data_IF_302853875261
#
_entry.id   IF_302853875261
#
_cell.length_a   1.000
_cell.length_b   1.000
_cell.length_c   1.000
_cell.angle_alpha   90.00
_cell.angle_beta   90.00
_cell.angle_gamma   90.00
#
_symmetry.space_group_name_H-M   'P 1'
#
loop_
_entity.id
_entity.type
_entity.pdbx_description
1 polymer ?
#
# COMPACT_ATOMS: atom_id res chain seq x y z
N UNK A 1 -9.88 -25.96 2.07
CA UNK A 1 -9.91 -24.67 1.51
C UNK A 1 -11.28 -24.34 1.01
N UNK A 2 -12.59 -23.64 1.71
CA UNK A 2 -13.52 -23.33 1.08
C UNK A 2 -13.20 -22.06 0.13
N UNK A 3 -13.65 -21.98 -0.79
CA UNK A 3 -13.49 -20.88 -2.24
C UNK A 3 -13.39 -19.60 -1.59
N UNK A 4 -14.03 -18.58 -0.81
CA UNK A 4 -13.18 -17.59 -0.46
C UNK A 4 -12.17 -17.65 0.37
N UNK A 5 -11.89 -18.90 1.02
CA UNK A 5 -10.63 -18.62 1.49
C UNK A 5 -9.02 -18.63 0.44
N UNK A 6 -9.79 -19.99 -0.34
CA UNK A 6 -8.53 -19.77 -1.42
C UNK A 6 -8.58 -18.56 -2.99
N UNK A 7 -9.41 -17.86 -2.86
CA UNK A 7 -9.04 -16.50 -3.30
C UNK A 7 -8.39 -15.34 -2.35
N UNK A 8 -8.14 -15.45 -0.98
CA UNK A 8 -7.68 -14.38 0.02
C UNK A 8 -6.45 -15.70 0.15
N UNK A 9 -5.98 -16.70 -0.16
CA UNK A 9 -5.06 -17.40 0.13
C UNK A 9 -4.18 -17.41 -1.37
N UNK A 10 -4.88 -17.03 -3.12
CA UNK A 10 -3.71 -16.44 -3.84
C UNK A 10 -3.67 -15.09 -3.82
N UNK A 11 -4.45 -14.20 -3.34
CA UNK A 11 -3.82 -12.76 -2.90
C UNK A 11 -2.76 -13.06 -2.05
N UNK A 12 -2.80 -13.65 -0.84
CA UNK A 12 -1.79 -13.64 -0.03
C UNK A 12 -0.31 -14.09 -0.36
N UNK A 13 -0.04 -14.40 -1.49
CA UNK A 13 0.82 -15.73 -1.88
C UNK A 13 1.38 -15.06 -3.18
N UNK A 14 0.51 -13.75 -3.72
CA UNK A 14 0.70 -12.76 -5.07
C UNK A 14 1.24 -11.25 -4.16
N UNK A 15 0.71 -11.31 -3.38
CA UNK A 15 1.53 -10.05 -2.53
C UNK A 15 2.57 -9.98 -2.34
N UNK A 16 3.02 -11.32 -1.72
CA UNK A 16 4.63 -11.89 -0.98
C UNK A 16 5.82 -11.45 -2.42
N UNK A 17 5.25 -12.36 -3.81
CA UNK A 17 5.49 -12.49 -4.93
C UNK A 17 5.88 -11.05 -5.54
N UNK A 18 4.76 -10.17 -5.64
CA UNK A 18 4.77 -9.02 -6.56
C UNK A 18 5.61 -8.02 -5.26
N UNK A 19 5.73 -7.99 -4.01
CA UNK A 19 6.74 -7.30 -3.27
C UNK A 19 7.80 -7.44 -3.23
N UNK A 20 8.01 -8.75 -3.32
CA UNK A 20 9.78 -9.70 -3.59
C UNK A 20 10.35 -8.98 -5.21
N UNK A 21 9.49 -9.35 -6.30
CA UNK A 21 9.87 -9.76 -7.50
C UNK A 21 9.28 -8.48 -8.80
N UNK A 22 8.33 -7.84 -8.22
CA UNK A 22 7.95 -6.60 -9.16
C UNK A 22 6.58 -7.36 -9.58
N UNK A 23 5.82 -6.69 -10.09
CA UNK A 23 4.67 -7.05 -10.63
C UNK A 23 4.37 -7.91 -12.18
N UNK A 24 5.53 -7.36 -13.11
CA UNK A 24 5.89 -7.57 -13.72
C UNK A 24 6.55 -9.48 -14.18
N UNK A 25 7.59 -9.22 -12.98
CA UNK A 25 8.54 -10.42 -12.90
C UNK A 25 8.01 -11.68 -12.28
N UNK A 26 6.73 -11.37 -11.32
CA UNK A 26 6.25 -12.94 -10.90
C UNK A 26 4.97 -13.32 -11.67
N UNK A 27 5.52 -13.96 -12.44
CA UNK A 27 4.45 -14.94 -13.09
C UNK A 27 3.32 -15.63 -12.30
N UNK A 28 1.94 -15.82 -13.42
CA UNK A 28 0.98 -16.09 -12.32
C UNK A 28 1.27 -18.22 -12.75
N UNK A 29 2.08 -18.55 -12.53
CA UNK A 29 2.14 -20.26 -12.96
C UNK A 29 3.30 -20.40 -11.37
N UNK A 30 4.25 -19.14 -11.34
CA UNK A 30 4.37 -18.94 -9.76
C UNK A 30 3.79 -18.83 -8.98
N UNK A 31 2.91 -17.91 -8.86
CA UNK A 31 1.63 -17.54 -7.83
C UNK A 31 1.34 -19.54 -7.65
N UNK A 32 0.94 -20.03 -8.61
CA UNK A 32 -0.17 -20.61 -8.38
C UNK A 32 0.72 -22.43 -7.96
N UNK A 33 2.40 -22.08 -8.36
CA UNK A 33 3.06 -22.82 -7.73
C UNK A 33 3.00 -23.36 -6.14
N UNK A 34 3.38 -21.78 -5.98
CA UNK A 34 3.45 -21.90 -4.37
C UNK A 34 2.05 -21.32 -3.60
N UNK A 35 1.27 -21.45 -3.96
CA UNK A 35 0.12 -21.61 -3.64
C UNK A 35 -0.71 -22.71 -3.09
N UNK A 36 0.19 -23.58 -4.01
CA UNK A 36 -0.31 -24.92 -4.06
C UNK A 36 -1.80 -25.45 -4.31
N UNK A 37 -2.14 -24.52 -5.62
CA UNK A 37 -3.54 -24.58 -6.17
C UNK A 37 -3.27 -24.89 -7.45
N UNK A 38 -4.55 -25.74 -8.18
CA UNK A 38 -5.07 -25.93 -9.36
C UNK A 38 -4.96 -24.52 -10.56
N UNK A 39 -4.31 -24.33 -11.33
CA UNK A 39 -4.22 -23.31 -12.38
C UNK A 39 -5.67 -22.71 -12.29
N UNK A 40 -6.63 -23.73 -13.37
CA UNK A 40 -8.21 -23.63 -12.80
C UNK A 40 -8.84 -22.70 -11.90
N UNK A 41 -8.68 -23.06 -10.75
CA UNK A 41 -8.83 -22.43 -9.30
C UNK A 41 -8.25 -20.71 -9.75
N UNK A 42 -7.11 -20.70 -10.16
CA UNK A 42 -7.02 -19.38 -9.86
C UNK A 42 -7.64 -18.30 -11.19
N UNK A 43 -8.08 -19.31 -12.18
CA UNK A 43 -8.72 -18.35 -13.29
C UNK A 43 -10.68 -18.63 -13.35
N UNK A 44 -10.44 -19.17 -11.81
CA UNK A 44 -12.14 -19.14 -11.40
C UNK A 44 -12.43 -17.87 -10.36
N UNK A 45 -11.38 -16.93 -10.18
CA UNK A 45 -10.85 -16.03 -9.33
C UNK A 45 -10.74 -14.79 -9.93
N UNK A 46 -10.00 -14.83 -10.43
CA UNK A 46 -8.89 -13.90 -11.82
C UNK A 46 -9.10 -14.27 -12.82
N UNK A 47 -9.69 -13.03 -13.71
CA UNK A 47 -9.70 -13.45 -15.44
C UNK A 47 -8.41 -13.23 -15.92
N UNK A 48 -7.39 -12.51 -15.21
CA UNK A 48 -6.00 -12.30 -15.71
C UNK A 48 -5.18 -11.86 -14.51
N UNK A 49 -3.80 -12.07 -14.76
CA UNK A 49 -2.86 -11.68 -14.01
C UNK A 49 -3.29 -9.77 -13.52
N UNK A 50 -3.78 -9.43 -13.77
CA UNK A 50 -3.96 -7.75 -14.04
C UNK A 50 -5.16 -7.11 -12.84
N UNK A 51 -6.07 -8.47 -13.00
CA UNK A 51 -7.33 -8.72 -11.90
C UNK A 51 -6.73 -9.32 -10.53
N UNK A 52 -5.92 -9.88 -10.68
CA UNK A 52 -5.01 -10.29 -9.55
C UNK A 52 -4.26 -9.44 -8.92
N UNK A 53 -3.69 -8.30 -9.21
CA UNK A 53 -3.10 -7.28 -9.40
C UNK A 53 -3.62 -5.72 -8.43
N UNK A 54 -4.92 -6.17 -8.99
CA UNK A 54 -5.26 -4.94 -8.72
C UNK A 54 -6.57 -5.61 -7.47
N UNK A 55 -6.31 -6.66 -7.30
CA UNK A 55 -7.06 -7.27 -6.01
C UNK A 55 -5.82 -7.51 -4.76
N UNK A 56 -5.06 -7.31 -5.10
CA UNK A 56 -4.09 -7.35 -4.33
C UNK A 56 -3.58 -5.74 -3.59
N UNK A 57 -3.14 -4.68 -4.30
CA UNK A 57 -3.56 -3.29 -4.32
C UNK A 57 -4.82 -2.77 -3.41
N UNK A 58 -5.45 -3.47 -3.67
CA UNK A 58 -7.19 -2.85 -3.16
C UNK A 58 -6.71 -3.55 -1.38
N UNK A 59 -6.46 -4.78 -1.38
CA UNK A 59 -6.15 -5.51 -0.08
C UNK A 59 -4.81 -4.77 0.83
N UNK A 60 -3.78 -4.48 -0.11
CA UNK A 60 -3.02 -3.44 0.66
C UNK A 60 -3.15 -2.33 1.01
N UNK A 61 -4.39 -1.47 0.18
CA UNK A 61 -5.03 -0.21 0.78
C UNK A 61 -5.46 0.15 1.72
N UNK A 62 -5.91 -1.15 2.07
CA UNK A 62 -7.18 -1.32 2.88
C UNK A 62 -6.57 -1.61 4.62
N UNK A 63 -5.39 -2.67 4.41
CA UNK A 63 -4.26 -3.18 5.54
C UNK A 63 -3.65 -1.88 5.84
N UNK A 64 -3.23 -1.05 5.09
CA UNK A 64 -2.62 0.13 4.81
C UNK A 64 -3.00 0.89 5.83
N UNK A 65 -4.10 1.81 5.29
CA UNK A 65 -4.98 2.65 5.92
C UNK A 65 -5.12 2.54 7.63
N UNK A 66 -5.67 0.94 7.84
CA UNK A 66 -6.41 0.39 8.58
C UNK A 66 -4.99 0.47 9.63
N UNK A 67 -4.03 0.11 9.44
CA UNK A 67 -2.54 -0.36 10.26
C UNK A 67 -2.30 1.40 10.50
N UNK A 68 -2.31 2.59 9.61
CA UNK A 68 -2.18 3.54 10.16
C UNK A 68 -2.87 3.58 10.67
N UNK A 69 -4.46 4.55 10.80
CA UNK A 69 -5.20 4.82 11.61
C UNK A 69 -5.48 4.50 12.98
N UNK A 70 -4.83 2.73 13.02
CA UNK A 70 -5.13 2.29 14.18
C UNK A 70 -3.83 2.39 15.45
N UNK A 71 -2.45 2.63 14.60
CA UNK A 71 -1.48 3.07 14.98
C UNK A 71 -1.20 4.61 15.64
N UNK A 72 -1.94 5.25 14.67
CA UNK A 72 -1.96 6.89 15.29
C UNK A 72 -2.88 7.08 16.08
N UNK A 73 -4.02 6.45 16.62
CA UNK A 73 -4.93 6.32 17.66
C UNK A 73 -4.36 5.96 18.69
N UNK A 74 -3.21 4.95 18.59
CA UNK A 74 -2.58 4.40 19.96
C UNK A 74 -1.53 5.77 20.71
N UNK A 75 -0.51 5.80 19.19
CA UNK A 75 0.38 6.97 19.86
C UNK A 75 -0.09 8.44 20.11
N UNK A 76 -1.13 8.73 19.81
CA UNK A 76 -1.57 10.01 19.88
C UNK A 76 -3.01 10.52 20.22
N UNK A 77 -3.81 11.09 21.29
CA UNK A 77 -4.89 11.67 21.48
C UNK A 77 -5.29 13.21 20.66
N UNK A 78 -4.37 13.89 21.02
CA UNK A 78 -4.56 15.34 20.24
C UNK A 78 -4.26 15.27 18.92
N UNK A 79 -4.93 16.59 18.39
CA UNK A 79 -4.89 16.14 16.70
C UNK A 79 -3.81 16.47 16.26
N UNK A 80 -3.11 17.47 16.04
CA UNK A 80 -1.50 17.86 16.52
C UNK A 80 -0.39 16.91 16.55
N UNK A 81 -0.86 15.83 17.76
CA UNK A 81 0.11 14.94 17.76
C UNK A 81 0.05 13.62 16.71
N UNK A 82 -1.63 13.30 16.42
CA UNK A 82 -1.78 12.50 15.42
C UNK A 82 -0.56 13.10 14.08
N UNK A 83 -0.85 14.25 13.76
CA UNK A 83 -0.50 14.46 12.64
C UNK A 83 1.27 13.84 12.27
N UNK A 84 1.87 13.88 13.80
CA UNK A 84 3.08 13.47 14.19
C UNK A 84 3.30 12.37 13.70
N UNK A 85 2.56 11.39 14.14
CA UNK A 85 2.22 9.89 14.94
C UNK A 85 2.50 9.48 13.44
N UNK A 86 1.94 9.85 12.11
CA UNK A 86 1.89 9.20 10.76
C UNK A 86 3.43 8.95 10.36
N UNK A 87 4.28 9.91 10.66
CA UNK A 87 5.56 9.52 10.64
C UNK A 87 6.26 8.59 11.21
N UNK A 88 5.54 8.17 12.95
CA UNK A 88 6.10 7.38 13.34
C UNK A 88 5.52 5.70 13.02
N UNK A 89 4.38 6.37 12.47
CA UNK A 89 4.04 4.67 11.43
C UNK A 89 4.67 4.51 10.45
N UNK A 90 5.09 5.56 9.31
CA UNK A 90 6.11 5.15 8.30
C UNK A 90 7.57 4.73 9.28
N UNK A 91 8.20 5.06 10.14
CA UNK A 91 9.70 4.78 10.74
C UNK A 91 9.37 3.01 11.25
N UNK A 92 7.98 2.99 11.99
CA UNK A 92 8.09 1.35 11.89
C UNK A 92 7.90 0.68 11.20
N UNK A 93 7.12 1.05 9.91
CA UNK A 93 6.47 0.24 8.67
C UNK A 93 8.60 0.01 7.88
N UNK A 94 8.88 1.00 7.53
CA UNK A 94 10.66 0.84 7.62
C UNK A 94 11.11 -0.12 8.23
N UNK A 95 11.13 -0.12 9.14
CA UNK A 95 11.60 -0.91 10.39
C UNK A 95 11.35 -3.05 10.05
N UNK A 96 10.55 -2.65 8.97
CA UNK A 96 9.63 -4.17 9.21
C UNK A 96 10.76 -4.57 7.55
N UNK A 97 11.47 -6.26 8.14
CA UNK A 97 11.98 -6.78 7.10
C UNK A 97 11.09 -7.18 6.02
N UNK A 98 9.86 -7.06 5.85
CA UNK A 98 8.74 -7.16 4.64
C UNK A 98 8.68 -5.63 3.98
N UNK A 99 9.63 -4.79 4.70
CA UNK A 99 10.02 -2.96 3.25
C UNK A 99 10.36 -3.30 2.54
N UNK A 100 9.74 -3.42 1.42
CA UNK A 100 10.10 -3.18 -0.28
C UNK A 100 9.47 -2.17 -1.08
N UNK A 101 9.63 -0.86 0.07
CA UNK A 101 8.55 -0.03 -0.97
C UNK A 101 7.66 0.47 -0.85
N UNK A 102 6.91 1.61 -1.30
CA UNK A 102 5.66 1.46 -1.89
C UNK A 102 5.12 0.46 -2.47
N UNK A 103 4.16 -0.19 -2.78
CA UNK A 103 3.74 -0.92 -3.75
C UNK A 103 2.92 -0.68 -4.79
N UNK A 104 2.05 0.54 -4.64
CA UNK A 104 1.59 1.47 -5.49
C UNK A 104 2.62 2.57 -6.32
N UNK A 105 3.28 3.02 -5.93
CA UNK A 105 4.55 3.42 -7.31
C UNK A 105 5.06 2.22 -7.99
N UNK A 106 5.44 1.26 -7.14
CA UNK A 106 5.97 -0.07 -7.69
C UNK A 106 4.88 -0.35 -8.77
N UNK A 107 4.06 -0.59 -8.64
CA UNK A 107 2.89 -0.81 -9.77
C UNK A 107 2.55 0.00 -11.24
N UNK A 108 2.49 1.71 -10.45
CA UNK A 108 2.39 2.76 -11.19
C UNK A 108 4.10 2.53 -12.54
N UNK A 109 4.94 2.48 -11.74
CA UNK A 109 6.16 2.62 -12.55
C UNK A 109 6.16 0.90 -13.79
N UNK A 110 5.40 0.38 -13.40
CA UNK A 110 5.12 -1.19 -14.72
C UNK A 110 4.44 -0.77 -15.20
N UNK A 111 3.45 -0.42 -14.72
CA UNK A 111 1.62 -0.22 -15.46
C UNK A 111 1.39 1.39 -15.56
N UNK A 112 2.16 2.10 -16.09
CA UNK A 112 2.50 3.78 -16.36
C UNK A 112 1.34 3.75 -17.04
N UNK A 113 1.14 3.24 -18.88
CA UNK A 113 0.06 3.66 -19.52
C UNK A 113 -1.03 3.74 -18.81
N UNK A 114 -1.97 4.49 -19.49
CA UNK A 114 -3.45 4.79 -19.68
C UNK A 114 -3.54 4.65 -20.78
N UNK A 115 -5.27 4.50 -20.39
CA UNK A 115 -5.89 3.65 -19.37
C UNK A 115 -5.38 2.80 -18.56
N UNK A 116 -5.35 2.41 -17.68
CA UNK A 116 -5.03 1.20 -17.07
C UNK A 116 -5.82 0.99 -15.11
N UNK A 117 -6.31 -0.06 -15.01
CA UNK A 117 -7.00 -0.46 -13.95
C UNK A 117 -5.70 -0.73 -12.83
N UNK A 118 -4.87 -0.95 -12.99
CA UNK A 118 -3.65 -0.98 -12.41
C UNK A 118 -3.19 0.37 -11.56
N UNK A 119 -3.01 1.23 -12.41
CA UNK A 119 -2.72 3.01 -12.34
C UNK A 119 -3.80 3.23 -11.42
N UNK A 120 -5.45 3.24 -11.82
CA UNK A 120 -6.39 4.11 -10.99
C UNK A 120 -5.92 3.47 -9.65
N UNK A 121 -5.86 1.94 -9.27
CA UNK A 121 -6.05 1.75 -7.89
C UNK A 121 -4.69 2.43 -6.98
N UNK A 122 -3.33 2.63 -7.86
CA UNK A 122 -2.58 3.69 -7.17
C UNK A 122 -3.32 4.90 -6.70
N UNK A 123 -3.56 5.54 -8.00
CA UNK A 123 -4.54 7.08 -7.79
C UNK A 123 -5.66 7.05 -6.56
N UNK A 124 -6.08 5.85 -6.60
CA UNK A 124 -7.32 5.68 -5.55
C UNK A 124 -6.16 6.01 -4.14
N UNK A 125 -5.49 5.08 -3.88
CA UNK A 125 -4.78 4.98 -2.86
C UNK A 125 -3.87 6.54 -2.24
N UNK A 126 -3.79 7.03 -3.35
CA UNK A 126 -3.09 8.53 -2.93
C UNK A 126 -4.20 9.60 -2.47
N UNK A 127 -5.31 9.64 -3.44
CA UNK A 127 -6.08 10.37 -3.04
C UNK A 127 -6.58 9.93 -1.68
N UNK A 128 -7.20 8.30 -1.03
CA UNK A 128 -7.95 8.46 0.15
C UNK A 128 -6.60 8.52 0.93
N UNK A 129 -4.85 8.48 0.92
CA UNK A 129 -4.38 8.71 1.76
C UNK A 129 -3.74 10.69 2.01
N UNK A 130 -4.60 11.56 1.11
CA UNK A 130 -4.44 12.48 1.37
C UNK A 130 -5.99 13.21 2.29
N UNK A 131 -6.91 12.13 1.98
CA UNK A 131 -7.80 12.54 2.52
C UNK A 131 -8.15 11.96 4.10
N UNK A 132 -7.37 11.07 4.29
CA UNK A 132 -7.45 11.15 6.01
C UNK A 132 -6.42 12.13 6.26
N UNK A 133 -5.02 12.66 5.77
CA UNK A 133 -4.13 13.65 6.39
C UNK A 133 -4.96 14.87 6.60
N UNK A 134 -6.22 15.36 5.51
CA UNK A 134 -6.86 16.49 5.96
C UNK A 134 -7.69 16.10 6.68
N UNK A 135 -8.42 15.00 6.84
CA UNK A 135 -9.46 14.87 8.22
C UNK A 135 -8.27 14.88 9.68
N UNK A 136 -6.97 14.82 9.71
CA UNK A 136 -6.04 14.75 10.74
C UNK A 136 -6.48 16.87 10.89
N UNK A 137 -5.54 16.98 9.51
CA UNK A 137 -5.20 18.60 9.83
C UNK A 137 -6.52 19.50 9.56
N UNK A 138 -8.18 19.02 9.51
CA UNK A 138 -9.20 20.10 9.50
C UNK A 138 -9.46 19.65 11.03
N UNK A 139 -9.47 18.40 11.72
CA UNK A 139 -9.39 18.37 13.54
C UNK A 139 -8.17 19.40 14.60
N UNK A 140 -6.68 19.65 13.84
CA UNK A 140 -5.81 20.19 14.12
C UNK A 140 -6.63 21.62 14.32
N UNK A 141 -7.19 22.12 13.45
CA UNK A 141 -7.46 23.01 13.17
C UNK A 141 -6.80 24.17 12.31
N UNK A 142 -6.08 23.70 11.63
CA UNK A 142 -4.85 24.03 10.94
C UNK A 142 -5.71 25.02 9.96
N UNK A 143 -4.78 25.78 9.43
CA UNK A 143 -5.03 27.15 8.07
C UNK A 143 -5.35 26.00 6.93
N UNK A 144 -5.41 26.35 5.40
CA UNK A 144 -6.07 25.44 4.38
C UNK A 144 -5.24 23.70 4.73
N UNK A 145 -6.17 23.16 5.16
CA UNK A 145 -5.82 21.76 5.81
C UNK A 145 -5.85 20.74 4.89
N UNK A 146 -6.31 21.09 3.34
CA UNK A 146 -6.35 20.60 2.46
C UNK A 146 -4.97 20.65 1.67
N UNK A 147 -4.33 21.69 1.36
CA UNK A 147 -2.53 22.04 1.05
C UNK A 147 -1.56 20.86 1.95
N UNK A 148 -2.05 21.16 3.48
CA UNK A 148 -1.22 20.48 4.94
C UNK A 148 -1.08 19.31 4.12
N UNK A 149 -2.58 18.87 3.84
CA UNK A 149 -2.47 17.37 3.87
C UNK A 149 -1.63 16.96 2.71
N UNK A 150 -1.79 17.81 1.62
CA UNK A 150 -0.52 17.57 0.33
C UNK A 150 0.37 17.43 0.08
N UNK A 151 1.07 18.20 1.43
CA UNK A 151 2.64 18.73 1.91
C UNK A 151 2.75 17.15 2.65
N UNK A 152 2.07 17.07 3.48
CA UNK A 152 2.48 15.86 4.36
C UNK A 152 2.32 14.64 3.47
N UNK A 153 1.80 14.45 2.41
CA UNK A 153 1.45 13.15 1.43
C UNK A 153 3.14 13.47 0.96
N UNK A 154 3.18 14.33 -0.06
CA UNK A 154 4.72 14.85 -0.55
C UNK A 154 5.77 14.42 0.23
N UNK A 155 5.73 14.67 1.96
CA UNK A 155 6.78 13.78 2.87
C UNK A 155 7.14 12.93 2.75
N UNK A 156 5.54 11.87 2.97
CA UNK A 156 5.68 10.78 3.46
C UNK A 156 6.13 9.88 1.96
N UNK A 157 5.56 10.06 0.80
CA UNK A 157 6.35 9.82 -0.38
C UNK A 157 8.27 9.69 -0.22
N UNK A 158 8.42 10.76 -0.08
CA UNK A 158 9.63 11.26 -0.43
C UNK A 158 10.42 10.40 0.51
N UNK A 159 10.05 10.08 1.82
CA UNK A 159 10.81 9.78 2.95
C UNK A 159 10.64 8.19 2.58
N UNK A 160 8.93 7.55 1.94
CA UNK A 160 9.13 6.39 1.54
C UNK A 160 10.09 5.93 0.66
N UNK A 161 10.01 6.44 -0.16
CA UNK A 161 11.06 6.46 -1.79
C UNK A 161 12.63 6.80 -1.36
N UNK A 162 13.31 7.69 -0.30
CA UNK A 162 14.57 7.61 0.42
C UNK A 162 14.68 6.19 0.95
N UNK A 163 14.04 5.89 2.13
CA UNK A 163 14.34 4.86 3.67
C UNK A 163 14.10 3.37 2.04
N UNK A 164 13.30 3.16 0.94
CA UNK A 164 13.51 1.96 0.55
C UNK A 164 15.30 2.11 -0.91
N UNK A 165 15.42 3.12 -1.30
CA UNK A 165 16.75 3.30 -1.88
C UNK A 165 18.49 3.22 -0.81
N UNK A 166 18.03 4.05 0.28
CA UNK A 166 19.39 4.00 0.79
C UNK A 166 19.09 3.03 1.99
N UNK A 167 18.07 1.76 2.36
CA UNK A 167 18.23 1.08 3.16
C UNK A 167 17.83 2.22 4.94
N UNK A 168 18.04 3.01 4.58
CA UNK A 168 17.92 4.17 6.30
C UNK A 168 16.01 3.88 6.71
N UNK A 169 16.09 3.49 7.84
CA UNK A 169 14.70 3.23 8.15
C UNK A 169 14.32 4.99 9.06
N UNK A 170 15.28 5.54 9.39
CA UNK A 170 15.37 6.84 9.84
C UNK A 170 14.84 7.97 9.34
N UNK A 171 14.74 7.80 8.19
CA UNK A 171 14.09 8.43 7.04
C UNK A 171 13.10 9.50 7.61
N UNK A 172 11.90 8.78 8.41
CA UNK A 172 10.93 9.63 8.62
C UNK A 172 11.04 10.34 9.59
N UNK A 173 11.95 10.56 10.39
CA UNK A 173 12.04 11.52 11.56
C UNK A 173 12.49 12.67 11.28
#
# INVERSE_FOLDING_TARGET
MKRAEKREHLIDVATRLFNRLGYHAAGIDQVIAEAGLAKTTLYRHFKSKEDLIVAVLRRLDEKYRDAMRQTVDKLAQEPHAKLLATFDFLENWFKNDAFYGCPFMSAAGEYGERPNPILQEAVVHKRLMIAYFEELARAANLQEPHRIAEEINLLHEGATAVAHVTGDADTAR
#
